data_IF_572101320098
#
_entry.id   IF_572101320098
#
_cell.length_a   1.000
_cell.length_b   1.000
_cell.length_c   1.000
_cell.angle_alpha   90.00
_cell.angle_beta   90.00
_cell.angle_gamma   90.00
#
_symmetry.space_group_name_H-M   'P 1'
#
loop_
_entity.id
_entity.type
_entity.pdbx_description
1 polymer ?
#
# COMPACT_ATOMS: atom_id res chain seq x y z
N UNK A 1 3.46 -46.07 7.27
CA UNK A 1 4.60 -45.41 8.15
C UNK A 1 5.35 -44.77 7.34
N UNK A 2 5.59 -44.08 7.11
CA UNK A 2 6.47 -43.11 6.28
C UNK A 2 6.98 -41.65 7.02
N UNK A 3 7.68 -41.68 7.91
CA UNK A 3 8.59 -40.41 8.73
C UNK A 3 9.22 -39.88 7.91
N UNK A 4 8.32 -38.25 8.24
CA UNK A 4 8.79 -36.80 7.74
C UNK A 4 10.40 -36.69 8.29
N UNK A 5 11.09 -36.56 7.92
CA UNK A 5 12.17 -35.86 8.03
C UNK A 5 13.30 -34.98 7.29
N UNK A 6 12.81 -33.56 7.86
CA UNK A 6 13.34 -32.41 7.35
C UNK A 6 14.02 -31.50 8.29
N UNK A 7 15.34 -31.55 8.45
CA UNK A 7 16.21 -30.95 9.54
C UNK A 7 16.44 -29.66 9.49
N UNK A 8 15.77 -28.83 10.27
CA UNK A 8 16.22 -27.82 10.82
C UNK A 8 18.17 -27.22 10.44
N UNK A 9 18.23 -26.39 9.25
CA UNK A 9 19.52 -25.46 9.35
C UNK A 9 19.51 -24.35 9.69
N UNK A 10 19.58 -23.99 10.84
CA UNK A 10 20.29 -22.58 10.97
C UNK A 10 21.36 -22.41 10.91
N UNK A 11 21.86 -21.32 9.91
CA UNK A 11 23.43 -20.95 9.78
C UNK A 11 22.84 -19.05 9.61
N UNK A 12 23.33 -18.38 11.04
CA UNK A 12 23.64 -16.83 10.59
C UNK A 12 24.71 -16.63 10.00
N UNK A 13 25.09 -15.39 9.33
CA UNK A 13 26.31 -14.27 9.02
C UNK A 13 25.86 -13.23 9.03
N UNK A 14 25.72 -12.08 9.62
CA UNK A 14 25.70 -10.60 9.02
C UNK A 14 25.42 -9.80 9.90
N UNK A 15 26.75 -9.70 10.69
CA UNK A 15 27.18 -8.42 11.32
C UNK A 15 28.27 -7.87 10.45
N UNK A 16 27.55 -6.04 10.35
CA UNK A 16 28.36 -4.93 9.85
C UNK A 16 28.20 -3.73 10.57
N UNK A 17 29.50 -4.06 11.48
CA UNK A 17 29.81 -2.83 11.88
C UNK A 17 30.41 -1.53 11.38
N UNK A 18 29.84 -0.65 11.44
CA UNK A 18 31.11 0.71 11.11
C UNK A 18 31.63 1.05 10.14
N UNK A 19 31.48 2.06 9.74
CA UNK A 19 32.32 2.85 9.43
C UNK A 19 32.26 4.23 9.94
N UNK A 20 33.26 4.69 10.82
CA UNK A 20 33.79 5.63 11.40
C UNK A 20 33.74 6.87 10.60
N UNK A 21 33.38 8.18 10.36
CA UNK A 21 33.60 9.13 10.07
C UNK A 21 33.91 10.23 11.16
N UNK A 22 35.13 10.58 11.46
CA UNK A 22 34.78 11.42 12.83
C UNK A 22 35.55 12.87 12.07
N UNK A 23 34.78 14.05 12.38
CA UNK A 23 35.01 15.42 12.04
C UNK A 23 34.44 16.07 13.16
N UNK A 24 35.32 16.32 14.30
CA UNK A 24 35.09 17.33 15.29
C UNK A 24 33.82 18.29 15.94
N UNK A 25 33.66 18.19 17.04
CA UNK A 25 32.54 18.83 17.69
C UNK A 25 32.96 20.41 18.76
N UNK A 26 32.22 21.11 18.12
CA UNK A 26 32.13 22.52 18.82
C UNK A 26 31.20 23.38 17.47
N UNK A 27 30.21 23.64 17.59
CA UNK A 27 29.16 24.81 17.28
C UNK A 27 28.11 24.74 17.45
N UNK A 28 27.45 25.23 18.52
CA UNK A 28 26.28 25.65 18.91
C UNK A 28 25.23 25.29 19.85
N UNK A 29 25.87 25.06 20.95
CA UNK A 29 25.16 25.10 22.02
C UNK A 29 24.29 26.52 22.84
N UNK A 30 24.00 26.96 21.95
CA UNK A 30 23.79 28.75 21.78
C UNK A 30 22.25 28.57 21.45
N UNK A 31 21.45 28.12 21.77
CA UNK A 31 19.66 28.40 21.64
C UNK A 31 18.95 28.32 23.03
N UNK A 32 18.96 27.43 24.20
CA UNK A 32 18.08 26.65 25.23
C UNK A 32 17.87 27.68 25.81
N UNK A 33 17.81 29.06 25.77
CA UNK A 33 17.48 30.02 26.81
C UNK A 33 16.64 31.14 26.06
N UNK A 34 15.50 31.19 25.50
CA UNK A 34 14.46 32.66 25.57
C UNK A 34 13.35 31.86 25.71
N UNK A 35 12.66 31.65 26.87
CA UNK A 35 11.28 31.34 27.50
C UNK A 35 10.32 32.64 26.37
N UNK A 36 9.02 32.81 26.37
CA UNK A 36 8.14 33.49 26.71
C UNK A 36 7.91 34.81 25.90
N UNK A 37 7.17 34.88 24.60
CA UNK A 37 6.10 35.69 24.79
C UNK A 37 5.04 35.39 23.24
N UNK A 38 3.80 35.46 23.99
CA UNK A 38 2.13 35.16 23.36
C UNK A 38 1.88 35.34 22.30
N UNK A 39 1.54 34.74 21.27
CA UNK A 39 0.59 34.79 20.82
C UNK A 39 0.05 34.02 19.00
N UNK A 40 -1.13 33.77 19.29
CA UNK A 40 -2.09 32.66 17.97
C UNK A 40 -1.39 33.52 16.47
N UNK A 41 -1.02 32.06 15.64
CA UNK A 41 -2.39 31.71 14.66
C UNK A 41 -1.49 30.98 13.08
N UNK A 42 -1.77 30.44 13.04
CA UNK A 42 -1.50 29.23 11.81
C UNK A 42 -0.33 28.63 11.57
N UNK A 43 -0.06 27.19 11.31
CA UNK A 43 0.97 26.21 11.15
C UNK A 43 0.60 25.91 10.07
N UNK A 44 1.69 26.04 8.92
CA UNK A 44 1.58 25.03 7.55
C UNK A 44 2.16 23.84 7.74
N UNK A 45 1.68 22.91 6.97
CA UNK A 45 2.12 21.68 6.96
C UNK A 45 3.90 21.51 6.93
N UNK A 46 4.32 20.78 7.57
CA UNK A 46 5.35 20.34 7.53
C UNK A 46 5.77 19.42 6.31
N UNK A 47 7.11 19.85 5.26
CA UNK A 47 7.16 19.09 4.18
C UNK A 47 8.24 17.75 4.52
N UNK A 48 7.56 16.24 4.55
CA UNK A 48 8.22 15.14 4.94
C UNK A 48 9.13 14.82 3.55
N UNK A 49 10.61 14.63 3.57
CA UNK A 49 11.34 14.50 2.88
C UNK A 49 10.98 13.01 2.17
N UNK A 50 11.08 12.82 0.88
CA UNK A 50 10.38 11.69 -0.14
C UNK A 50 11.89 10.81 -0.41
N UNK A 51 12.00 10.07 0.64
CA UNK A 51 13.32 8.91 -0.10
C UNK A 51 13.13 8.00 -1.74
N UNK A 52 13.21 8.58 -2.61
CA UNK A 52 13.43 8.19 -3.62
C UNK A 52 13.82 6.68 -3.65
N UNK A 53 13.20 5.39 -3.23
CA UNK A 53 13.49 3.99 -3.63
C UNK A 53 13.36 4.12 -5.35
N UNK A 54 14.29 3.45 -6.19
CA UNK A 54 14.32 3.15 -7.20
C UNK A 54 13.13 1.79 -7.33
N UNK A 55 11.94 2.31 -8.03
CA UNK A 55 11.11 1.01 -7.98
C UNK A 55 11.30 0.48 -9.59
N UNK A 56 11.82 -0.58 -9.76
CA UNK A 56 11.70 -1.55 -10.65
C UNK A 56 9.89 -1.94 -11.25
N UNK A 57 9.67 -0.95 -11.94
CA UNK A 57 8.48 -0.52 -12.78
C UNK A 57 7.89 -2.03 -13.55
N UNK A 58 7.14 -3.09 -12.87
CA UNK A 58 6.82 -3.94 -13.74
C UNK A 58 6.07 -3.37 -15.07
N UNK A 59 6.20 -3.72 -16.37
CA UNK A 59 5.58 -3.45 -17.45
C UNK A 59 4.07 -3.62 -17.18
N UNK A 60 3.25 -2.50 -17.63
CA UNK A 60 1.71 -3.42 -17.48
C UNK A 60 1.37 -3.91 -18.66
N UNK A 61 -0.02 -4.51 -18.57
CA UNK A 61 -0.22 -5.33 -19.85
C UNK A 61 -1.79 -3.94 -20.15
N UNK A 62 -1.62 -3.89 -21.29
CA UNK A 62 -2.89 -2.75 -21.94
C UNK A 62 -3.68 -3.13 -22.55
N UNK A 63 -4.27 -4.77 -22.17
CA UNK A 63 -5.19 -5.06 -22.18
C UNK A 63 -6.07 -5.64 -21.45
N UNK A 64 -5.48 -5.74 -20.22
CA UNK A 64 -5.78 -5.80 -18.86
C UNK A 64 -7.23 -4.88 -18.46
N UNK A 65 -8.46 -4.88 -18.04
CA UNK A 65 -8.95 -3.55 -17.04
C UNK A 65 -7.74 -2.91 -16.05
N UNK A 66 -8.24 -1.87 -15.96
CA UNK A 66 -7.80 -0.86 -14.70
C UNK A 66 -8.56 -1.32 -13.61
N UNK A 67 -7.83 -1.30 -12.19
CA UNK A 67 -8.17 -1.20 -11.17
C UNK A 67 -8.20 -0.34 -10.59
N UNK A 68 -9.66 0.33 -9.52
CA UNK A 68 -9.94 1.35 -9.30
C UNK A 68 -9.72 0.84 -7.71
N UNK A 69 -9.03 1.58 -6.80
CA UNK A 69 -9.17 0.81 -5.31
C UNK A 69 -10.04 1.57 -4.54
N UNK A 70 -10.46 1.14 -3.70
CA UNK A 70 -11.64 2.27 -2.42
C UNK A 70 -11.15 1.38 -1.45
N UNK A 71 -10.64 2.51 -0.54
CA UNK A 71 -11.27 2.31 1.11
C UNK A 71 -12.16 2.19 1.59
N UNK A 72 -12.97 1.04 1.91
CA UNK A 72 -13.64 1.15 2.74
C UNK A 72 -13.23 1.02 4.53
N UNK A 73 -12.47 0.79 4.42
CA UNK A 73 -12.01 0.51 6.20
C UNK A 73 -11.65 1.65 6.89
N UNK A 74 -10.97 1.98 7.94
CA UNK A 74 -10.84 2.71 8.51
C UNK A 74 -9.26 2.91 8.93
N UNK A 75 -8.98 2.18 8.44
CA UNK A 75 -7.36 2.44 8.38
C UNK A 75 -6.74 3.30 7.03
N UNK A 76 -6.38 4.46 7.45
CA UNK A 76 -5.72 5.76 6.62
C UNK A 76 -4.93 5.11 5.92
N UNK A 77 -4.83 5.52 4.64
CA UNK A 77 -3.87 5.46 3.54
C UNK A 77 -3.10 3.73 3.23
N UNK A 78 -4.70 2.55 3.55
CA UNK A 78 -4.83 1.63 3.51
C UNK A 78 -5.05 1.09 1.76
N UNK A 79 -5.90 2.25 1.09
CA UNK A 79 -6.51 1.94 -0.24
C UNK A 79 -5.03 2.77 -1.12
N UNK A 80 -4.07 3.48 -0.59
CA UNK A 80 -2.97 3.90 -1.17
C UNK A 80 -1.89 2.45 -1.47
N UNK A 81 -1.85 2.09 0.35
CA UNK A 81 -0.82 0.89 -0.17
C UNK A 81 -0.93 -0.42 -0.89
N UNK A 82 -2.79 -0.45 -1.28
CA UNK A 82 -2.66 -1.68 -1.81
C UNK A 82 -2.79 -1.13 -3.41
N UNK A 83 -3.11 0.10 -3.67
CA UNK A 83 -2.85 0.21 -4.57
C UNK A 83 -1.27 0.18 -5.66
N UNK A 84 -0.39 0.60 -4.73
CA UNK A 84 1.32 0.36 -4.81
C UNK A 84 1.45 -1.25 -5.09
N UNK A 85 0.73 -1.86 -4.52
CA UNK A 85 1.12 -3.23 -4.26
C UNK A 85 0.25 -3.96 -5.55
N UNK A 86 -0.87 -3.40 -6.27
CA UNK A 86 -1.37 -3.99 -7.98
C UNK A 86 -0.41 -3.16 -8.94
N UNK A 87 0.18 -2.00 -8.26
CA UNK A 87 0.88 -1.15 -9.44
C UNK A 87 2.19 -2.36 -9.56
N UNK A 88 2.70 -2.66 -8.34
CA UNK A 88 4.04 -3.90 -8.23
C UNK A 88 3.72 -4.83 -8.63
N UNK A 89 2.57 -5.43 -8.69
CA UNK A 89 2.02 -6.70 -9.63
C UNK A 89 1.82 -6.63 -11.15
N UNK A 90 2.17 -5.31 -11.78
CA UNK A 90 1.60 -4.93 -12.90
C UNK A 90 0.73 -4.65 -13.61
N UNK A 91 -0.34 -4.15 -12.61
CA UNK A 91 -1.85 -3.60 -13.33
C UNK A 91 -1.77 -2.40 -13.10
N UNK A 92 -2.17 -1.80 -14.03
CA UNK A 92 -2.98 -0.30 -13.94
C UNK A 92 -3.71 -0.50 -12.72
N UNK A 93 -3.53 1.37 -12.17
CA UNK A 93 -4.60 1.58 -11.29
C UNK A 93 -4.95 3.20 -11.53
N UNK A 94 -5.88 3.45 -10.97
CA UNK A 94 -6.64 4.99 -11.15
C UNK A 94 -6.09 5.17 -9.36
N UNK A 95 -6.38 6.38 -9.63
CA UNK A 95 -6.06 7.00 -8.44
C UNK A 95 -6.88 6.96 -6.70
N UNK A 96 -6.61 6.02 -5.88
CA UNK A 96 -7.56 5.82 -4.92
C UNK A 96 -8.13 6.58 -3.96
N UNK A 97 -9.39 6.00 -3.70
CA UNK A 97 -10.50 6.63 -2.91
C UNK A 97 -10.74 5.98 -1.82
N UNK A 98 -11.77 6.79 -1.18
CA UNK A 98 -12.27 6.48 -0.18
C UNK A 98 -13.99 6.15 -0.27
N UNK A 99 -14.26 4.86 -0.12
CA UNK A 99 -15.82 4.51 -0.25
C UNK A 99 -16.38 4.37 1.34
N UNK A 100 -17.87 4.51 1.11
CA UNK A 100 -18.30 4.37 2.74
C UNK A 100 -19.57 3.34 1.98
N UNK A 101 -19.09 2.45 3.00
CA UNK A 101 -19.60 0.72 2.54
C UNK A 101 -19.81 0.25 4.31
N UNK A 102 -20.95 0.00 4.85
CA UNK A 102 -21.19 -1.14 5.55
C UNK A 102 -21.87 -2.19 5.18
N UNK A 103 -21.60 -2.47 4.12
CA UNK A 103 -22.25 -4.10 3.52
C UNK A 103 -20.93 -5.05 3.23
N UNK A 104 -19.47 -3.89 3.14
CA UNK A 104 -18.55 -4.90 2.40
C UNK A 104 -17.47 -4.94 4.21
N UNK A 105 -17.56 -6.08 4.18
CA UNK A 105 -17.08 -6.14 5.29
C UNK A 105 -15.52 -6.98 5.34
N UNK A 106 -14.94 -7.30 4.10
CA UNK A 106 -13.33 -8.30 3.57
C UNK A 106 -13.35 -7.23 2.41
N UNK A 107 -12.05 -7.62 2.25
CA UNK A 107 -11.19 -7.43 0.78
C UNK A 107 -11.94 -8.07 -0.63
N UNK A 108 -12.58 -6.98 -1.32
CA UNK A 108 -13.43 -7.88 -2.54
C UNK A 108 -12.41 -7.09 -3.70
N UNK A 109 -13.25 -7.70 -4.79
CA UNK A 109 -12.37 -7.57 -5.86
C UNK A 109 -14.41 -7.74 -6.75
N UNK A 110 -14.99 -6.50 -7.64
CA UNK A 110 -15.91 -6.88 -8.41
C UNK A 110 -15.53 -6.60 -9.56
N UNK A 111 -16.65 -7.19 -10.48
CA UNK A 111 -16.08 -7.48 -12.13
C UNK A 111 -17.84 -7.43 -12.57
N UNK A 112 -17.12 -6.47 -13.88
CA UNK A 112 -18.48 -6.62 -14.56
C UNK A 112 -18.59 -8.33 -15.75
N UNK A 113 -19.41 -8.00 -16.76
CA UNK A 113 -19.05 -9.62 -17.47
C UNK A 113 -18.52 -9.54 -18.64
N UNK A 114 -17.51 -10.37 -18.42
CA UNK A 114 -16.05 -10.29 -19.10
C UNK A 114 -15.19 -9.90 -18.35
N UNK A 115 -14.86 -9.92 -17.38
CA UNK A 115 -14.20 -9.24 -16.70
C UNK A 115 -13.30 -10.45 -15.40
N UNK A 116 -14.12 -10.98 -15.18
CA UNK A 116 -14.25 -12.22 -14.34
C UNK A 116 -12.78 -12.97 -14.31
N UNK A 117 -12.24 -13.74 -15.20
CA UNK A 117 -10.75 -14.25 -15.19
C UNK A 117 -10.06 -12.97 -14.38
N UNK A 118 -9.52 -12.08 -15.10
CA UNK A 118 -9.14 -10.94 -14.72
C UNK A 118 -9.23 -10.47 -13.24
N UNK A 119 -10.36 -10.59 -12.39
CA UNK A 119 -11.04 -10.18 -11.27
C UNK A 119 -9.89 -11.41 -10.45
N UNK A 120 -9.97 -12.73 -10.91
CA UNK A 120 -10.00 -14.28 -10.31
C UNK A 120 -7.98 -13.37 -9.81
N UNK A 121 -7.53 -13.36 -11.29
CA UNK A 121 -6.37 -12.98 -11.38
C UNK A 121 -5.53 -12.09 -10.48
N UNK A 122 -6.28 -11.27 -10.50
CA UNK A 122 -5.93 -10.28 -9.48
C UNK A 122 -6.06 -10.59 -8.03
N UNK A 123 -7.14 -11.04 -7.47
CA UNK A 123 -7.21 -11.76 -6.36
C UNK A 123 -6.19 -12.91 -6.14
N UNK A 124 -5.86 -13.09 -6.78
CA UNK A 124 -4.65 -14.52 -6.99
C UNK A 124 -2.82 -13.53 -6.43
N UNK A 125 -3.27 -12.61 -7.77
CA UNK A 125 -1.88 -11.68 -7.52
C UNK A 125 -1.59 -11.02 -5.83
N UNK A 126 -3.10 -10.66 -5.71
CA UNK A 126 -2.91 -9.94 -3.65
C UNK A 126 -2.63 -11.23 -2.80
N UNK A 127 -2.75 -12.91 -3.27
CA UNK A 127 -2.84 -13.31 -2.29
C UNK A 127 -3.76 -14.44 -1.76
N UNK A 128 -4.81 -14.17 -2.53
CA UNK A 128 -6.04 -15.35 -2.45
C UNK A 128 -7.07 -14.50 -1.05
N UNK A 129 -6.59 -13.90 -0.45
CA UNK A 129 -7.53 -13.58 1.15
C UNK A 129 -8.24 -12.24 0.17
N UNK A 130 -8.63 -12.31 -1.24
CA UNK A 130 -9.55 -11.09 -1.57
C UNK A 130 -10.72 -11.71 -2.28
N UNK A 131 -11.98 -11.72 -1.66
CA UNK A 131 -13.36 -12.34 -2.44
C UNK A 131 -13.32 -11.35 -4.18
N UNK A 132 -13.86 -12.63 -4.83
CA UNK A 132 -14.44 -11.83 -5.83
C UNK A 132 -15.80 -12.40 -6.43
N UNK A 133 -16.28 -10.74 -6.64
CA UNK A 133 -17.82 -10.90 -6.83
C UNK A 133 -18.61 -10.25 -8.13
N UNK A 134 -19.35 -10.76 -8.31
CA UNK A 134 -19.92 -9.77 -9.26
C UNK A 134 -20.50 -8.25 -8.84
N UNK A 135 -20.76 -7.29 -10.07
CA UNK A 135 -20.68 -5.84 -9.55
C UNK A 135 -22.15 -5.46 -9.14
N UNK A 136 -22.53 -5.41 -8.44
CA UNK A 136 -23.58 -4.32 -8.03
C UNK A 136 -24.33 -3.67 -8.51
N UNK A 137 -25.42 -4.12 -8.85
CA UNK A 137 -25.88 -2.94 -10.16
C UNK A 137 -26.01 -1.08 -9.24
N UNK A 138 -26.24 -1.39 -8.16
CA UNK A 138 -25.87 0.31 -7.41
C UNK A 138 -24.23 0.45 -7.10
N UNK A 139 -23.57 0.08 -7.97
CA UNK A 139 -22.00 0.63 -7.68
C UNK A 139 -21.73 1.24 -9.36
N UNK A 140 -21.72 2.45 -9.48
CA UNK A 140 -21.51 3.32 -10.58
C UNK A 140 -19.74 3.81 -10.66
N UNK A 141 -19.54 3.63 -9.59
CA UNK A 141 -17.84 3.86 -9.78
C UNK A 141 -17.28 2.82 -10.13
N UNK A 142 -15.93 3.74 -11.06
CA UNK A 142 -15.23 2.42 -11.82
C UNK A 142 -15.59 2.05 -12.60
N UNK A 143 -16.37 2.06 -13.65
CA UNK A 143 -17.40 1.91 -14.80
C UNK A 143 -16.56 1.03 -15.53
N UNK A 144 -15.80 0.98 -16.12
CA UNK A 144 -15.05 0.44 -17.41
C UNK A 144 -13.87 -0.49 -16.68
N UNK A 145 -13.51 -0.25 -15.38
CA UNK A 145 -12.04 -1.41 -14.89
C UNK A 145 -12.82 -2.06 -13.65
N UNK A 146 -11.88 -2.72 -11.98
CA UNK A 146 -12.22 -3.85 -11.62
C UNK A 146 -12.00 -2.65 -10.40
N UNK A 147 -13.13 -2.46 -9.42
CA UNK A 147 -13.44 -2.37 -8.41
C UNK A 147 -12.63 -3.31 -7.20
N UNK A 148 -11.78 -2.66 -6.65
CA UNK A 148 -11.16 -2.76 -5.56
C UNK A 148 -11.60 -2.57 -4.43
N UNK A 149 -11.89 -3.36 -3.51
CA UNK A 149 -12.83 -2.62 -2.21
C UNK A 149 -11.75 -3.42 -0.98
N UNK A 150 -11.32 -2.07 0.13
CA UNK A 150 -10.57 -2.71 0.79
C UNK A 150 -10.67 -2.46 2.21
N UNK A 151 -10.72 -3.04 3.34
CA UNK A 151 -11.28 -2.93 4.43
C UNK A 151 -10.34 -3.40 5.72
N UNK A 152 -9.29 -4.27 5.53
CA UNK A 152 -8.28 -5.03 6.10
C UNK A 152 -7.47 -5.21 5.59
N UNK A 153 -6.13 -5.36 5.85
CA UNK A 153 -5.10 -5.75 5.84
C UNK A 153 -4.79 -7.51 6.19
#
# INVERSE_FOLDING_TARGET
MLLLAIAVVFIGLGWHSAATGDSDPEAGLEAAQSRQATSSSSEAPTQSSTTTSASTSRSVDPDRPQVCVFNAGAIGGLGQTYARQVEDLGWDTATPANLQSASITENTVFYSAGQQDAAEQLAEDLGGDVSVDPRPSAFDQCPRGLPLIVVTR
#
